data_IF_864362145313
#
_entry.id   IF_864362145313
#
_cell.length_a   1.000
_cell.length_b   1.000
_cell.length_c   1.000
_cell.angle_alpha   90.00
_cell.angle_beta   90.00
_cell.angle_gamma   90.00
#
_symmetry.space_group_name_H-M   'P 1'
#
loop_
_entity.id
_entity.type
_entity.pdbx_description
1 polymer ?
#
# COMPACT_ATOMS: atom_id res chain seq x y z
N UNK A 1 -23.20 48.35 -55.90
CA UNK A 1 -24.09 46.59 -54.84
C UNK A 1 -22.97 46.17 -54.32
N UNK A 2 -22.62 46.00 -53.51
CA UNK A 2 -22.78 46.15 -52.02
C UNK A 2 -21.95 46.11 -50.25
N UNK A 3 -21.26 46.76 -49.80
CA UNK A 3 -20.95 46.04 -48.44
C UNK A 3 -21.66 45.03 -47.79
N UNK A 4 -21.48 43.93 -47.45
CA UNK A 4 -22.50 43.06 -46.41
C UNK A 4 -21.80 41.83 -46.28
N UNK A 5 -20.40 41.36 -47.22
CA UNK A 5 -20.08 39.99 -46.85
C UNK A 5 -18.72 39.93 -46.60
N UNK A 6 -17.87 40.62 -45.75
CA UNK A 6 -16.67 40.79 -45.20
C UNK A 6 -16.38 40.95 -43.77
N UNK A 7 -17.33 40.47 -42.94
CA UNK A 7 -17.50 40.16 -41.11
C UNK A 7 -17.56 39.00 -41.28
N UNK A 8 -17.46 37.92 -41.44
CA UNK A 8 -17.62 36.95 -40.65
C UNK A 8 -16.78 35.42 -41.12
N UNK A 9 -15.89 35.71 -40.90
CA UNK A 9 -14.87 34.64 -41.20
C UNK A 9 -13.64 34.55 -40.21
N UNK A 10 -13.57 35.14 -39.29
CA UNK A 10 -12.46 35.41 -38.35
C UNK A 10 -12.58 34.95 -36.54
N UNK A 11 -13.03 33.53 -36.99
CA UNK A 11 -13.30 33.03 -35.44
C UNK A 11 -13.26 31.28 -35.72
N UNK A 12 -12.73 30.53 -36.88
CA UNK A 12 -13.14 29.04 -36.88
C UNK A 12 -11.42 28.53 -36.95
N UNK A 13 -9.54 29.63 -36.58
CA UNK A 13 -9.14 28.91 -37.19
C UNK A 13 -8.07 28.88 -35.64
N UNK A 14 -8.52 28.89 -34.25
CA UNK A 14 -7.53 29.39 -33.06
C UNK A 14 -8.30 28.05 -32.29
N UNK A 15 -8.80 27.06 -32.55
CA UNK A 15 -9.05 26.08 -31.65
C UNK A 15 -8.65 24.37 -31.86
N UNK A 16 -7.98 24.30 -32.44
CA UNK A 16 -7.30 22.73 -33.24
C UNK A 16 -6.14 23.04 -32.46
N UNK A 17 -5.27 23.82 -32.52
CA UNK A 17 -3.49 23.55 -31.92
C UNK A 17 -3.59 23.66 -30.27
N UNK A 18 -4.72 24.18 -29.40
CA UNK A 18 -4.45 24.03 -28.43
C UNK A 18 -4.66 22.84 -27.09
N UNK A 19 -5.30 21.62 -27.68
CA UNK A 19 -6.03 20.44 -27.40
C UNK A 19 -4.46 19.54 -27.34
N UNK A 20 -3.63 19.51 -28.32
CA UNK A 20 -2.89 18.73 -28.18
C UNK A 20 -1.32 18.99 -27.51
N UNK A 21 -1.36 20.46 -27.24
CA UNK A 21 0.02 20.39 -26.36
C UNK A 21 -0.41 20.14 -25.01
N UNK A 22 -1.93 20.24 -24.37
CA UNK A 22 -2.13 20.42 -22.81
C UNK A 22 -1.68 18.83 -22.43
N UNK A 23 -1.83 17.80 -23.47
CA UNK A 23 -1.74 16.72 -23.10
C UNK A 23 -0.60 16.10 -22.45
N UNK A 24 0.64 17.00 -22.78
CA UNK A 24 2.17 16.86 -22.72
C UNK A 24 3.17 17.00 -21.80
N UNK A 25 2.56 18.03 -21.07
CA UNK A 25 2.67 18.83 -19.93
C UNK A 25 2.12 18.40 -18.87
N UNK A 26 1.55 17.21 -18.64
CA UNK A 26 1.01 16.69 -17.54
C UNK A 26 1.67 15.08 -16.96
N UNK A 27 2.62 14.91 -17.74
CA UNK A 27 3.68 13.64 -17.29
C UNK A 27 4.79 14.25 -16.62
N UNK A 28 4.43 15.38 -15.54
CA UNK A 28 5.71 15.54 -14.64
C UNK A 28 5.89 13.66 -14.33
N UNK A 29 7.40 13.09 -14.65
CA UNK A 29 7.47 12.03 -13.96
C UNK A 29 7.49 12.41 -12.93
N UNK A 30 7.02 11.08 -11.89
CA UNK A 30 7.13 11.16 -10.25
C UNK A 30 8.10 11.18 -10.09
N UNK A 31 8.67 12.07 -9.29
CA UNK A 31 9.86 11.99 -8.64
C UNK A 31 10.38 10.78 -8.19
N UNK A 32 11.58 10.61 -8.64
CA UNK A 32 12.02 9.47 -8.42
C UNK A 32 12.64 8.95 -6.40
N UNK A 33 12.27 8.44 -6.11
CA UNK A 33 12.34 8.31 -4.54
C UNK A 33 13.94 8.07 -4.69
N UNK A 34 14.63 8.60 -3.56
CA UNK A 34 15.69 8.29 -3.15
C UNK A 34 16.07 6.88 -2.71
N UNK A 35 16.92 6.41 -3.22
CA UNK A 35 17.44 5.00 -3.13
C UNK A 35 17.36 4.43 -1.26
N UNK A 36 17.55 5.76 -0.53
CA UNK A 36 17.72 5.60 0.95
C UNK A 36 16.31 5.33 1.63
N UNK A 37 15.19 6.22 0.89
CA UNK A 37 14.09 5.80 1.43
C UNK A 37 13.18 4.20 1.18
N UNK A 38 13.49 3.87 0.00
CA UNK A 38 13.39 2.12 -0.38
C UNK A 38 14.08 1.26 0.69
N UNK A 39 15.62 1.43 1.18
CA UNK A 39 16.01 0.74 1.54
C UNK A 39 15.09 0.84 3.42
N UNK A 40 14.70 1.88 3.24
CA UNK A 40 14.12 1.97 4.41
C UNK A 40 12.30 0.97 4.36
N UNK A 41 11.92 1.29 3.40
CA UNK A 41 10.42 0.43 3.13
C UNK A 41 11.13 -0.77 2.82
N UNK A 42 12.01 -1.25 2.20
CA UNK A 42 11.78 -2.79 2.22
C UNK A 42 12.87 -3.19 3.08
N UNK A 43 13.28 -2.70 4.74
CA UNK A 43 13.88 -3.54 5.75
C UNK A 43 12.28 -3.78 6.42
N UNK A 44 11.12 -2.53 6.93
CA UNK A 44 9.87 -2.23 7.08
C UNK A 44 9.24 -3.69 6.06
N UNK A 45 9.51 -3.83 5.10
CA UNK A 45 8.99 -5.12 4.19
C UNK A 45 9.75 -6.71 5.00
N UNK A 46 10.94 -6.55 5.14
CA UNK A 46 11.81 -7.75 5.55
C UNK A 46 10.39 -8.24 7.48
N UNK A 47 11.04 -7.47 8.07
CA UNK A 47 9.66 -7.31 9.30
C UNK A 47 8.17 -7.76 9.28
N UNK A 48 7.33 -7.31 7.92
CA UNK A 48 6.23 -7.80 8.08
C UNK A 48 6.20 -9.27 7.03
N UNK A 49 6.66 -9.52 6.42
CA UNK A 49 7.59 -10.94 5.54
C UNK A 49 7.73 -11.74 6.99
N UNK A 50 8.22 -11.31 7.73
CA UNK A 50 8.64 -12.47 9.27
C UNK A 50 7.28 -12.93 9.38
N UNK A 51 6.27 -12.00 10.06
CA UNK A 51 5.75 -11.87 11.23
C UNK A 51 4.80 -12.93 9.71
N UNK A 52 4.25 -12.48 8.37
CA UNK A 52 3.31 -13.14 7.70
C UNK A 52 3.68 -14.89 7.44
N UNK A 53 5.56 -14.70 7.44
CA UNK A 53 5.67 -16.16 7.54
C UNK A 53 5.05 -16.90 8.62
N UNK A 54 5.46 -16.45 9.76
CA UNK A 54 5.06 -17.06 11.03
C UNK A 54 3.61 -17.43 11.36
N UNK A 55 2.53 -16.26 10.98
CA UNK A 55 1.17 -16.65 10.55
C UNK A 55 1.17 -17.85 9.63
N UNK A 56 1.71 -17.88 8.74
CA UNK A 56 1.77 -18.98 7.74
C UNK A 56 1.97 -19.90 7.75
N UNK A 57 2.94 -20.15 8.70
CA UNK A 57 3.47 -21.48 9.48
C UNK A 57 2.45 -21.86 10.33
N UNK A 58 2.13 -21.10 11.21
CA UNK A 58 1.21 -21.58 12.55
C UNK A 58 -0.31 -22.05 11.55
N UNK A 59 -0.34 -21.46 10.41
CA UNK A 59 -2.07 -22.19 9.55
C UNK A 59 -1.51 -23.82 8.95
N UNK A 60 -0.42 -23.95 8.44
CA UNK A 60 0.32 -24.92 8.09
C UNK A 60 0.38 -26.43 9.17
N UNK A 61 1.08 -25.81 10.38
CA UNK A 61 1.58 -26.98 10.71
C UNK A 61 1.14 -26.57 12.21
N UNK A 62 0.37 -25.43 12.48
CA UNK A 62 -0.72 -25.97 13.76
C UNK A 62 0.28 -24.56 14.27
N UNK A 63 -0.93 -23.61 15.78
CA UNK A 63 -0.56 -23.03 16.18
C UNK A 63 0.26 -23.18 17.46
N UNK A 64 1.75 -22.44 17.55
CA UNK A 64 2.58 -22.98 18.66
C UNK A 64 2.50 -22.74 20.09
N UNK A 65 2.41 -23.24 20.52
CA UNK A 65 2.39 -22.81 22.25
C UNK A 65 2.44 -21.12 22.62
N UNK A 66 1.69 -20.37 23.18
CA UNK A 66 1.88 -19.05 23.45
C UNK A 66 1.11 -17.99 22.22
N UNK A 67 0.91 -18.98 21.22
CA UNK A 67 0.29 -18.06 19.86
C UNK A 67 -0.93 -17.69 19.92
N UNK A 68 -1.38 -17.37 20.73
CA UNK A 68 -2.61 -16.55 21.26
C UNK A 68 -3.03 -15.27 20.20
N UNK A 69 -4.47 -15.36 19.72
CA UNK A 69 -4.74 -13.49 19.57
C UNK A 69 -3.99 -12.48 19.71
N UNK A 70 -4.11 -12.33 21.49
CA UNK A 70 -3.69 -11.16 22.13
C UNK A 70 -1.91 -11.27 21.35
N UNK A 71 -1.30 -12.25 21.61
CA UNK A 71 0.25 -12.09 21.07
C UNK A 71 0.18 -12.28 20.03
N UNK A 72 -0.54 -12.72 18.96
CA UNK A 72 -0.59 -12.07 17.16
C UNK A 72 -0.97 -10.67 17.27
N UNK A 73 -2.06 -10.12 18.07
CA UNK A 73 -2.33 -8.58 17.66
C UNK A 73 -0.93 -7.72 18.47
N UNK A 74 -0.25 -8.11 19.47
CA UNK A 74 0.59 -7.28 20.24
C UNK A 74 1.96 -7.44 18.62
N UNK A 75 2.25 -8.60 18.01
CA UNK A 75 2.95 -8.23 17.01
C UNK A 75 2.78 -7.81 16.07
N UNK A 76 1.04 -7.34 15.69
CA UNK A 76 0.57 -6.44 14.22
C UNK A 76 1.08 -5.52 14.55
N UNK A 77 0.24 -4.56 16.25
CA UNK A 77 1.02 -3.47 16.67
C UNK A 77 2.47 -3.22 16.69
N UNK A 78 3.30 -3.81 17.15
CA UNK A 78 4.71 -3.98 16.98
C UNK A 78 4.82 -3.28 15.33
N UNK A 79 4.42 -4.16 14.11
CA UNK A 79 4.49 -4.15 12.99
C UNK A 79 4.45 -2.22 12.72
N UNK A 80 3.23 -2.04 13.11
CA UNK A 80 2.37 -0.86 12.72
C UNK A 80 3.39 -0.04 13.40
N UNK A 81 3.90 0.03 14.59
CA UNK A 81 4.48 0.92 14.80
C UNK A 81 6.28 1.28 14.46
N UNK A 82 6.95 0.27 14.25
CA UNK A 82 7.72 0.07 12.96
C UNK A 82 7.44 0.57 11.74
N UNK A 83 6.47 0.50 11.16
CA UNK A 83 6.03 1.13 9.73
C UNK A 83 5.77 2.91 10.41
N UNK A 84 5.04 3.16 10.78
CA UNK A 84 4.94 4.43 11.28
C UNK A 84 6.02 5.46 11.70
N UNK A 85 7.38 4.53 12.44
CA UNK A 85 8.47 5.23 12.71
C UNK A 85 9.51 5.16 10.74
N UNK A 86 9.35 4.18 10.51
CA UNK A 86 10.07 3.93 9.06
C UNK A 86 9.21 5.21 8.09
N UNK A 87 8.35 5.81 8.46
CA UNK A 87 6.88 6.75 7.50
C UNK A 87 8.04 8.28 8.25
N UNK A 88 8.27 8.37 9.60
CA UNK A 88 8.81 9.61 10.05
C UNK A 88 10.22 9.40 9.29
N UNK A 89 11.17 8.03 8.88
CA UNK A 89 12.52 8.87 8.31
C UNK A 89 12.71 8.38 7.27
N UNK A 90 11.73 8.62 6.07
CA UNK A 90 11.93 8.86 4.81
C UNK A 90 11.67 10.32 4.28
N UNK A 91 12.40 10.89 3.40
CA UNK A 91 11.92 12.03 2.66
C UNK A 91 11.18 12.16 1.65
N UNK A 92 10.52 11.14 1.20
CA UNK A 92 9.11 11.14 0.14
C UNK A 92 8.14 11.54 1.05
N UNK A 93 7.36 12.02 1.08
CA UNK A 93 5.87 12.66 1.49
C UNK A 93 5.23 11.55 0.88
N UNK A 94 5.00 10.95 -0.01
CA UNK A 94 4.21 9.90 -0.65
C UNK A 94 4.52 8.47 0.02
N UNK A 95 5.90 8.25 -0.44
CA UNK A 95 6.20 7.31 0.66
C UNK A 95 6.08 7.22 1.89
N UNK A 96 6.20 7.70 3.25
CA UNK A 96 5.96 8.24 3.97
C UNK A 96 3.95 8.15 4.28
N UNK A 97 3.09 8.58 3.44
CA UNK A 97 2.09 8.59 3.15
C UNK A 97 1.49 6.93 3.27
N UNK A 98 2.40 6.06 2.34
CA UNK A 98 1.79 4.65 2.14
C UNK A 98 2.31 3.87 3.45
N UNK A 99 3.61 4.06 3.93
CA UNK A 99 4.04 4.01 4.73
C UNK A 99 2.56 3.70 6.25
N UNK A 100 2.25 5.10 6.43
CA UNK A 100 1.55 5.33 7.26
C UNK A 100 0.01 4.05 7.49
N UNK A 101 -0.18 4.48 5.87
CA UNK A 101 -1.22 3.71 5.66
C UNK A 101 -1.42 1.98 5.58
N UNK A 102 -0.28 1.59 5.60
CA UNK A 102 0.15 -0.17 5.68
C UNK A 102 0.41 -0.33 7.73
N UNK A 103 0.53 0.88 8.34
CA UNK A 103 0.21 0.74 9.62
C UNK A 103 -0.76 0.60 9.98
N UNK A 104 -1.67 1.19 9.51
CA UNK A 104 -2.96 1.48 9.73
C UNK A 104 -3.90 -0.26 9.37
N UNK A 105 -3.26 -0.49 8.30
CA UNK A 105 -4.06 -1.97 8.15
C UNK A 105 -3.69 -2.43 9.38
N UNK A 106 -2.23 -2.62 9.60
CA UNK A 106 -1.67 -3.51 10.67
C UNK A 106 -2.87 -3.29 12.10
N UNK A 107 -2.56 -2.46 12.18
CA UNK A 107 -3.45 -1.68 13.26
C UNK A 107 -4.87 -2.18 13.38
N UNK A 108 -6.00 -1.82 12.30
CA UNK A 108 -7.08 -2.74 12.30
C UNK A 108 -7.11 -4.57 12.62
N UNK A 109 -6.23 -4.70 12.06
CA UNK A 109 -5.53 -6.10 12.09
C UNK A 109 -5.64 -6.61 13.39
N UNK A 110 -5.11 -6.13 14.47
CA UNK A 110 -4.52 -6.27 15.76
C UNK A 110 -6.16 -6.24 16.30
N UNK A 111 -6.34 -5.00 16.35
CA UNK A 111 -8.15 -4.76 16.79
C UNK A 111 -9.20 -6.05 16.36
N UNK A 112 -8.50 -6.40 15.07
CA UNK A 112 -9.92 -7.65 14.72
C UNK A 112 -9.29 -9.10 15.31
N UNK A 113 -7.79 -9.36 16.26
CA UNK A 113 -7.48 -10.24 16.56
C UNK A 113 -7.67 -9.92 18.42
N UNK A 114 -7.95 -8.97 18.85
CA UNK A 114 -8.07 -8.53 20.28
C UNK A 114 -9.69 -9.30 20.35
N UNK A 115 -10.77 -8.41 19.71
CA UNK A 115 -12.31 -8.39 19.92
C UNK A 115 -12.74 -9.82 19.25
N UNK A 116 -12.52 -11.10 18.80
CA UNK A 116 -12.83 -11.58 18.55
C UNK A 116 -13.61 -11.71 17.00
N UNK A 117 -12.66 -12.53 16.17
CA UNK A 117 -13.93 -12.97 15.12
C UNK A 117 -14.18 -14.65 14.99
N UNK A 118 -15.63 -14.49 14.91
CA UNK A 118 -16.22 -15.41 15.63
C UNK A 118 -15.83 -16.85 14.24
N UNK A 119 -16.05 -18.12 14.75
CA UNK A 119 -15.59 -18.80 13.74
C UNK A 119 -16.56 -18.92 12.71
N UNK A 120 -16.28 -18.76 11.54
CA UNK A 120 -17.50 -18.83 10.25
C UNK A 120 -18.09 -19.95 10.20
N UNK A 121 -19.27 -20.12 10.25
CA UNK A 121 -20.32 -21.33 9.91
C UNK A 121 -20.99 -21.27 9.00
N UNK A 122 -21.78 -22.06 7.93
CA UNK A 122 -22.31 -22.12 7.30
C UNK A 122 -23.72 -21.12 7.88
N UNK A 123 -23.94 -21.36 9.28
CA UNK A 123 -25.65 -21.23 9.94
C UNK A 123 -25.20 -19.55 10.91
N UNK A 124 -23.96 -19.19 10.63
CA UNK A 124 -23.94 -17.75 11.29
C UNK A 124 -22.70 -16.91 10.48
N UNK A 125 -23.02 -16.17 9.35
CA UNK A 125 -22.40 -15.43 8.88
C UNK A 125 -21.37 -14.30 9.77
N UNK A 126 -20.17 -13.77 9.56
CA UNK A 126 -19.44 -12.86 9.78
C UNK A 126 -21.04 -11.78 10.24
N UNK A 127 -20.90 -11.08 11.19
CA UNK A 127 -21.30 -9.71 10.92
C UNK A 127 -20.53 -8.84 10.25
N UNK A 128 -21.65 -7.79 9.58
CA UNK A 128 -21.24 -6.96 8.27
C UNK A 128 -20.19 -6.15 8.89
N UNK A 129 -20.11 -5.53 9.95
CA UNK A 129 -18.89 -4.67 10.50
C UNK A 129 -17.52 -5.05 10.38
N UNK A 130 -17.74 -6.54 10.46
CA UNK A 130 -16.52 -7.31 10.59
C UNK A 130 -15.53 -7.32 9.57
N UNK A 131 -16.46 -8.12 8.48
CA UNK A 131 -16.31 -8.00 7.22
C UNK A 131 -16.01 -6.74 6.63
N UNK A 132 -16.46 -5.21 6.61
CA UNK A 132 -16.14 -3.89 6.38
C UNK A 132 -14.94 -3.62 6.95
N UNK A 133 -14.62 -4.06 8.09
CA UNK A 133 -12.87 -3.84 8.98
C UNK A 133 -12.37 -4.40 8.31
N UNK A 134 -12.19 -6.14 7.99
CA UNK A 134 -11.61 -6.92 7.18
C UNK A 134 -11.10 -6.17 5.77
N UNK A 135 -12.06 -6.23 5.31
CA UNK A 135 -12.35 -5.38 3.43
C UNK A 135 -11.12 -3.92 3.93
N UNK A 136 -11.37 -3.15 4.83
CA UNK A 136 -10.92 -2.19 4.80
C UNK A 136 -9.54 -2.28 5.39
N UNK A 137 -9.14 -2.50 5.99
CA UNK A 137 -7.56 -3.33 6.38
C UNK A 137 -7.28 -4.06 5.13
N UNK A 138 -7.34 -4.85 4.31
CA UNK A 138 -6.79 -5.05 3.34
C UNK A 138 -6.67 -4.48 2.41
N UNK A 139 -7.37 -3.64 1.93
CA UNK A 139 -7.36 -2.32 0.95
C UNK A 139 -6.35 -1.27 1.50
N UNK A 140 -6.35 -0.79 2.47
CA UNK A 140 -5.19 -0.34 2.67
C UNK A 140 -3.96 -0.89 2.76
N UNK A 141 -3.80 -2.08 3.19
CA UNK A 141 -2.45 -2.62 2.77
C UNK A 141 -2.23 -3.08 1.39
N UNK A 142 -3.41 -3.39 0.46
CA UNK A 142 -2.77 -3.77 -0.88
C UNK A 142 -2.72 -2.58 -1.42
N UNK A 143 -3.06 -1.64 -1.24
CA UNK A 143 -2.98 0.38 -2.05
C UNK A 143 -2.07 0.52 -1.27
N UNK A 144 -1.58 0.59 -0.01
CA UNK A 144 0.18 0.91 0.14
C UNK A 144 1.31 0.22 -0.35
N UNK A 145 1.53 -1.37 -0.78
CA UNK A 145 2.11 -2.29 -0.95
C UNK A 145 2.28 -1.95 -2.44
N UNK A 146 1.51 -1.54 -3.30
CA UNK A 146 1.20 -1.65 -4.60
C UNK A 146 1.68 -0.02 -4.59
N UNK A 147 1.66 0.81 -3.89
CA UNK A 147 2.14 2.14 -4.47
C UNK A 147 3.59 2.06 -4.30
N UNK A 148 3.98 1.51 -3.03
CA UNK A 148 5.37 1.22 -2.59
C UNK A 148 6.61 0.39 -3.66
N UNK A 149 5.74 -0.78 -4.10
CA UNK A 149 6.16 -1.49 -4.82
C UNK A 149 6.44 -0.79 -6.77
N UNK A 150 5.34 -0.22 -6.71
CA UNK A 150 5.45 0.82 -7.98
C UNK A 150 7.09 1.80 -8.19
N UNK A 151 7.39 2.06 -6.73
CA UNK A 151 8.42 3.34 -6.65
C UNK A 151 9.96 2.33 -5.82
N UNK A 152 9.55 1.21 -5.18
CA UNK A 152 10.93 0.34 -4.82
C UNK A 152 10.65 -0.91 -5.40
N UNK A 153 11.58 -1.21 -6.37
CA UNK A 153 10.97 -2.46 -7.58
C UNK A 153 12.24 -3.78 -6.69
N UNK A 154 12.84 -3.81 -5.72
CA UNK A 154 13.47 -4.88 -4.66
C UNK A 154 12.28 -5.22 -3.38
N UNK A 155 11.62 -4.31 -3.57
CA UNK A 155 10.03 -4.45 -2.19
C UNK A 155 9.42 -5.92 -2.75
N UNK A 156 8.90 -6.03 -3.76
CA UNK A 156 8.13 -7.63 -4.10
C UNK A 156 9.24 -8.57 -4.09
N UNK A 157 10.14 -8.74 -3.70
CA UNK A 157 11.15 -9.94 -4.00
C UNK A 157 11.49 -9.98 -2.30
N UNK A 158 11.28 -9.07 -1.70
CA UNK A 158 11.54 -9.20 0.24
C UNK A 158 9.74 -9.62 1.20
N UNK A 159 9.09 -9.08 0.13
CA UNK A 159 7.59 -9.53 0.58
C UNK A 159 7.70 -10.95 0.08
N UNK A 160 8.04 -11.85 -0.74
CA UNK A 160 7.97 -12.75 -0.95
C UNK A 160 8.62 -14.29 -0.24
N UNK A 161 10.24 -13.20 0.40
CA UNK A 161 10.79 -13.84 1.12
C UNK A 161 12.64 -13.97 0.32
N UNK A 162 12.51 -13.96 -0.87
CA UNK A 162 13.75 -13.73 -1.87
C UNK A 162 14.13 -12.67 -2.05
N UNK A 163 15.51 -12.49 -0.60
CA UNK A 163 16.66 -11.73 -0.55
C UNK A 163 17.69 -12.37 -1.21
N UNK A 164 18.05 -11.06 -2.17
CA UNK A 164 19.28 -11.59 -2.98
C UNK A 164 20.51 -11.64 -1.92
N UNK A 165 20.86 -11.48 -0.82
CA UNK A 165 22.12 -11.46 0.11
C UNK A 165 21.96 -13.01 0.49
N UNK A 166 21.00 -14.13 0.47
CA UNK A 166 21.51 -15.89 0.72
C UNK A 166 22.10 -16.58 -0.18
N UNK A 167 22.82 -15.97 -1.27
CA UNK A 167 23.30 -16.88 -2.58
C UNK A 167 24.81 -16.44 -2.82
N UNK A 168 25.43 -15.18 -1.62
CA UNK A 168 26.82 -14.97 -1.56
C UNK A 168 27.29 -15.62 0.10
N UNK A 169 27.41 -16.56 0.21
CA UNK A 169 28.10 -17.54 1.16
C UNK A 169 28.82 -18.70 0.35
#
# INVERSE_FOLDING_TARGET
MSRAVVRLLTAATLIAVGVAAGILLWRVPAPEVPTADCDIVEDAGKQWYEMARDMRDAADNGVPDGYTRDAVADREVEVAEKLRHAAESVSTPEVAEQLNRWADSATINAELQRTGIPARSSNNPLPDDIVDRMRDALNLYTEATEALTARCPALPQVLIGNNSSENSE
#
